data_IF_888127220232
#
_entry.id   IF_888127220232
#
_cell.length_a   1.000
_cell.length_b   1.000
_cell.length_c   1.000
_cell.angle_alpha   90.00
_cell.angle_beta   90.00
_cell.angle_gamma   90.00
#
_symmetry.space_group_name_H-M   'P 1'
#
loop_
_entity.id
_entity.type
_entity.pdbx_description
1 polymer ?
#
# COMPACT_ATOMS: atom_id res chain seq x y z
N UNK A 1 13.87 84.88 -8.65
CA UNK A 1 13.96 84.25 -10.03
C UNK A 1 14.20 82.42 -9.57
N UNK A 2 13.22 81.88 -10.07
CA UNK A 2 13.26 80.28 -9.81
C UNK A 2 13.43 79.51 -10.75
N UNK A 3 14.64 78.72 -11.19
CA UNK A 3 15.36 78.24 -11.54
C UNK A 3 14.33 76.40 -12.13
N UNK A 4 13.59 76.76 -12.77
CA UNK A 4 12.92 75.69 -12.96
C UNK A 4 13.58 74.19 -13.66
N UNK A 5 13.98 73.27 -13.61
CA UNK A 5 14.50 71.95 -13.85
C UNK A 5 14.24 70.81 -15.09
N UNK A 6 15.43 70.52 -15.17
CA UNK A 6 14.99 70.29 -16.60
C UNK A 6 13.63 69.12 -17.12
N UNK A 7 13.13 68.82 -17.99
CA UNK A 7 12.30 67.69 -18.17
C UNK A 7 12.81 66.36 -18.02
N UNK A 8 12.67 65.54 -17.54
CA UNK A 8 13.20 63.88 -17.51
C UNK A 8 12.89 63.59 -18.97
N UNK A 9 13.83 62.24 -19.35
CA UNK A 9 13.61 61.96 -20.39
C UNK A 9 12.59 60.27 -20.53
N UNK A 10 12.11 60.18 -21.47
CA UNK A 10 11.05 59.21 -21.19
C UNK A 10 11.84 57.79 -21.30
N UNK A 11 11.43 56.76 -20.34
CA UNK A 11 11.67 55.66 -19.89
C UNK A 11 11.78 55.12 -21.65
N UNK A 12 12.66 53.64 -21.72
CA UNK A 12 12.55 52.91 -22.94
C UNK A 12 11.50 51.94 -22.58
N UNK A 13 11.00 51.60 -23.81
CA UNK A 13 9.70 51.08 -24.15
C UNK A 13 10.20 49.50 -23.64
N UNK A 14 9.28 48.67 -23.28
CA UNK A 14 8.95 47.44 -23.18
C UNK A 14 9.75 46.45 -24.26
N UNK A 15 10.07 45.36 -24.21
CA UNK A 15 10.89 44.39 -25.23
C UNK A 15 9.88 43.95 -25.42
N UNK A 16 9.57 43.68 -26.95
CA UNK A 16 8.51 42.68 -27.47
C UNK A 16 9.47 41.38 -28.16
N UNK A 17 8.74 39.97 -27.13
CA UNK A 17 8.76 39.25 -27.29
C UNK A 17 8.11 38.11 -26.86
N UNK A 18 7.21 37.14 -27.45
CA UNK A 18 8.21 36.66 -28.58
C UNK A 18 7.85 34.88 -28.17
N UNK A 19 7.13 33.90 -28.79
CA UNK A 19 6.75 32.06 -28.41
C UNK A 19 6.47 32.07 -27.33
N UNK A 20 4.70 31.53 -27.16
CA UNK A 20 4.63 30.60 -26.79
C UNK A 20 4.94 29.35 -26.96
N UNK A 21 5.08 28.46 -25.72
CA UNK A 21 5.48 26.75 -26.19
C UNK A 21 4.08 25.99 -25.60
N UNK A 22 3.80 25.86 -26.78
CA UNK A 22 2.23 24.81 -27.09
C UNK A 22 2.71 23.37 -26.29
N UNK A 23 1.90 23.04 -24.86
CA UNK A 23 2.21 21.94 -24.72
C UNK A 23 1.23 20.53 -25.01
N UNK A 24 1.65 19.75 -26.04
CA UNK A 24 0.78 18.98 -26.66
C UNK A 24 0.12 18.10 -25.58
N UNK A 25 -1.05 17.86 -26.18
CA UNK A 25 -1.72 16.67 -25.38
C UNK A 25 -1.52 15.29 -25.28
N UNK A 26 -1.15 14.36 -23.85
CA UNK A 26 -1.22 13.06 -24.00
C UNK A 26 -2.02 12.30 -24.08
N UNK A 27 -2.04 11.68 -25.38
CA UNK A 27 -2.80 10.98 -26.73
C UNK A 27 -3.07 10.01 -25.89
N UNK A 28 -4.83 9.54 -26.62
CA UNK A 28 -5.15 7.78 -26.13
C UNK A 28 -4.50 6.83 -26.04
N UNK A 29 -4.46 5.82 -25.52
CA UNK A 29 -4.19 4.65 -25.35
C UNK A 29 -5.05 3.95 -26.28
N UNK A 30 -4.37 3.05 -26.93
CA UNK A 30 -5.26 2.08 -27.40
C UNK A 30 -5.66 0.96 -27.10
N UNK A 31 -7.40 0.22 -27.09
CA UNK A 31 -8.11 -0.14 -26.96
C UNK A 31 -7.25 -1.85 -27.33
N UNK A 32 -6.81 -2.91 -26.40
CA UNK A 32 -6.40 -4.26 -26.21
C UNK A 32 -7.80 -5.20 -26.96
N UNK A 33 -8.21 -5.64 -27.31
CA UNK A 33 -8.78 -6.59 -28.11
C UNK A 33 -8.75 -8.06 -27.29
N UNK A 34 -9.63 -8.72 -27.05
CA UNK A 34 -9.74 -10.17 -26.30
C UNK A 34 -8.91 -11.41 -26.74
N UNK A 35 -8.42 -11.55 -26.15
CA UNK A 35 -7.44 -13.08 -26.92
C UNK A 35 -8.01 -14.59 -25.97
N UNK A 36 -8.88 -15.15 -26.71
CA UNK A 36 -9.56 -16.28 -26.38
C UNK A 36 -9.52 -17.66 -25.80
N UNK A 37 -10.38 -17.88 -25.12
CA UNK A 37 -10.17 -19.76 -25.27
C UNK A 37 -10.48 -20.18 -26.55
N UNK A 38 -9.85 -21.90 -26.36
CA UNK A 38 -10.36 -23.13 -26.09
C UNK A 38 -9.02 -24.04 -25.98
N UNK A 39 -8.82 -25.13 -26.08
CA UNK A 39 -10.25 -26.01 -25.74
C UNK A 39 -10.25 -27.16 -24.54
N UNK A 40 -11.70 -27.62 -24.47
CA UNK A 40 -11.89 -29.08 -23.86
C UNK A 40 -11.03 -30.19 -24.71
N UNK A 41 -10.70 -31.13 -23.90
CA UNK A 41 -10.23 -32.33 -24.20
C UNK A 41 -10.80 -33.74 -23.68
N UNK A 42 -11.45 -34.20 -25.05
CA UNK A 42 -12.30 -35.68 -24.69
C UNK A 42 -11.27 -36.78 -24.55
N UNK A 43 -11.22 -37.95 -23.68
CA UNK A 43 -12.50 -39.18 -23.96
C UNK A 43 -11.63 -39.83 -25.40
N UNK A 44 -11.35 -41.33 -24.91
CA UNK A 44 -10.96 -42.00 -26.03
C UNK A 44 -9.66 -43.01 -25.27
N UNK A 45 -9.83 -44.58 -24.59
CA UNK A 45 -10.49 -45.60 -25.71
C UNK A 45 -10.09 -46.72 -24.70
N UNK A 46 -11.02 -47.42 -24.56
CA UNK A 46 -11.05 -49.07 -24.60
C UNK A 46 -11.41 -50.06 -25.79
N UNK A 47 -11.39 -50.86 -26.45
CA UNK A 47 -10.48 -52.60 -25.46
C UNK A 47 -10.53 -53.27 -27.36
N UNK A 48 -9.98 -53.86 -27.18
CA UNK A 48 -10.89 -55.68 -26.86
C UNK A 48 -10.42 -56.77 -26.64
N UNK A 49 -11.40 -57.60 -26.16
CA UNK A 49 -11.61 -59.12 -26.38
C UNK A 49 -10.64 -60.56 -26.18
N UNK A 50 -11.27 -61.12 -25.15
CA UNK A 50 -10.91 -62.90 -26.25
C UNK A 50 -11.14 -63.61 -25.08
N UNK A 51 -12.85 -64.19 -24.83
CA UNK A 51 -13.45 -65.79 -24.68
C UNK A 51 -13.18 -66.51 -25.97
N UNK A 52 -12.98 -67.52 -26.02
CA UNK A 52 -14.46 -68.18 -25.52
C UNK A 52 -13.65 -69.89 -25.12
N UNK A 53 -14.39 -70.39 -25.10
CA UNK A 53 -16.21 -71.01 -24.73
C UNK A 53 -15.91 -72.51 -24.22
N UNK A 54 -17.17 -73.01 -23.50
CA UNK A 54 -18.34 -73.94 -22.99
C UNK A 54 -17.56 -75.95 -22.79
N UNK A 55 -18.22 -75.96 -22.20
CA UNK A 55 -18.17 -77.82 -22.46
C UNK A 55 -18.82 -78.44 -20.90
N UNK A 56 -19.83 -78.19 -20.31
CA UNK A 56 -21.29 -79.71 -20.24
C UNK A 56 -20.34 -80.82 -20.53
N UNK A 57 -21.41 -81.77 -19.86
CA UNK A 57 -23.06 -82.07 -18.98
C UNK A 57 -23.00 -83.37 -18.35
N UNK A 58 -23.88 -83.56 -17.34
CA UNK A 58 -24.37 -84.77 -17.12
C UNK A 58 -23.70 -86.48 -17.09
N UNK A 59 -24.47 -86.63 -16.19
CA UNK A 59 -25.54 -88.09 -16.19
C UNK A 59 -25.00 -89.34 -15.89
N UNK A 60 -25.63 -89.98 -15.00
CA UNK A 60 -26.20 -90.97 -14.87
C UNK A 60 -25.66 -93.34 -15.10
N UNK A 61 -26.23 -93.04 -13.90
CA UNK A 61 -26.47 -94.88 -13.87
C UNK A 61 -25.32 -96.22 -13.74
N UNK A 62 -25.70 -96.84 -12.61
CA UNK A 62 -25.47 -98.07 -12.49
C UNK A 62 -25.91 -98.83 -12.89
N UNK A 63 -25.58 -100.50 -12.69
CA UNK A 63 -24.44 -101.84 -12.04
C UNK A 63 -24.65 -103.06 -12.95
N UNK A 64 -23.95 -104.19 -12.69
CA UNK A 64 -23.67 -104.78 -11.87
C UNK A 64 -22.82 -105.74 -11.50
N UNK A 65 -22.31 -106.27 -10.46
CA UNK A 65 -22.62 -107.56 -9.78
C UNK A 65 -20.85 -108.41 -9.11
N UNK A 66 -20.31 -108.63 -7.93
CA UNK A 66 -20.12 -109.83 -7.68
C UNK A 66 -18.19 -109.82 -6.76
N UNK A 67 -18.19 -110.32 -6.42
CA UNK A 67 -16.70 -111.40 -6.23
C UNK A 67 -16.35 -110.79 -4.63
N UNK A 68 -16.21 -111.93 -3.96
CA UNK A 68 -15.76 -111.77 -2.54
C UNK A 68 -14.32 -111.43 -2.26
N UNK A 69 -13.99 -111.39 -0.84
CA UNK A 69 -12.65 -110.63 -0.29
C UNK A 69 -11.45 -111.55 0.09
N UNK A 70 -10.23 -111.50 0.47
CA UNK A 70 -9.76 -111.52 1.45
C UNK A 70 -9.40 -110.26 2.27
N UNK A 71 -9.33 -110.07 3.27
CA UNK A 71 -8.37 -109.13 4.18
C UNK A 71 -7.15 -109.53 4.19
N UNK A 72 -6.38 -108.52 3.86
CA UNK A 72 -4.77 -108.55 3.91
C UNK A 72 -4.30 -106.99 4.66
N UNK A 73 -3.50 -107.47 6.05
CA UNK A 73 -2.90 -106.74 6.79
C UNK A 73 -1.88 -105.52 6.08
N UNK A 74 -1.94 -104.42 5.60
CA UNK A 74 -1.12 -103.88 5.04
C UNK A 74 -0.23 -102.53 5.76
N UNK A 75 0.98 -102.62 5.73
CA UNK A 75 1.91 -101.40 6.46
C UNK A 75 1.51 -100.24 5.98
N UNK A 76 0.65 -100.24 4.63
CA UNK A 76 0.62 -98.82 4.23
C UNK A 76 -0.19 -97.46 5.20
N UNK A 77 -1.22 -98.37 5.71
CA UNK A 77 -2.25 -97.15 6.61
C UNK A 77 -0.98 -96.84 7.33
N UNK A 78 0.11 -97.47 8.33
CA UNK A 78 0.96 -96.44 8.99
C UNK A 78 1.40 -95.17 8.54
N UNK A 79 2.25 -95.57 7.37
CA UNK A 79 2.84 -94.61 6.00
C UNK A 79 1.55 -93.17 5.72
N UNK A 80 0.54 -94.57 5.36
CA UNK A 80 -0.77 -92.87 4.84
C UNK A 80 -0.93 -92.17 6.02
N UNK A 81 -1.28 -92.24 7.18
CA UNK A 81 -1.41 -91.34 8.59
C UNK A 81 -0.47 -90.91 8.40
N UNK A 82 1.45 -91.22 8.87
CA UNK A 82 2.17 -90.75 9.03
C UNK A 82 2.35 -89.36 7.65
N UNK A 83 2.20 -89.69 6.50
CA UNK A 83 1.99 -88.83 5.39
C UNK A 83 0.38 -87.51 5.16
N UNK A 84 -0.22 -88.00 5.95
CA UNK A 84 -1.30 -87.28 6.37
C UNK A 84 -0.81 -86.38 7.52
N UNK A 85 -0.53 -86.86 8.56
CA UNK A 85 0.06 -86.20 9.97
C UNK A 85 0.38 -85.08 9.35
N UNK A 86 1.74 -85.40 8.75
CA UNK A 86 3.13 -84.54 8.29
C UNK A 86 2.12 -83.46 7.11
N UNK A 87 1.56 -83.44 6.30
CA UNK A 87 0.56 -82.90 5.86
C UNK A 87 -0.18 -81.93 6.52
N UNK A 88 -0.82 -81.99 7.04
CA UNK A 88 -1.40 -81.37 8.44
C UNK A 88 -0.60 -80.79 9.03
N UNK A 89 0.51 -80.75 9.47
CA UNK A 89 1.56 -79.91 10.33
C UNK A 89 1.54 -79.08 9.33
N UNK A 90 2.31 -79.62 8.14
CA UNK A 90 2.34 -78.46 7.18
C UNK A 90 1.48 -77.40 6.73
N UNK A 91 0.44 -77.72 6.55
CA UNK A 91 -0.91 -76.73 6.55
C UNK A 91 -0.91 -75.88 7.47
N UNK A 92 -0.74 -76.32 8.66
CA UNK A 92 -0.90 -75.71 10.20
C UNK A 92 0.09 -75.02 9.97
N UNK A 93 1.18 -75.13 9.98
CA UNK A 93 2.40 -74.59 9.85
C UNK A 93 2.30 -73.20 8.49
N UNK A 94 1.60 -73.74 7.82
CA UNK A 94 1.49 -72.27 6.55
C UNK A 94 0.48 -71.45 6.67
N UNK A 95 -0.18 -71.94 7.54
CA UNK A 95 -1.55 -71.48 7.97
C UNK A 95 -1.17 -70.12 9.07
N UNK A 96 -0.20 -70.69 10.32
CA UNK A 96 0.49 -69.71 11.73
C UNK A 96 1.59 -68.65 10.60
N UNK A 97 2.08 -69.13 9.57
CA UNK A 97 3.02 -68.18 8.45
C UNK A 97 1.88 -67.30 8.22
N UNK A 98 1.02 -67.50 7.48
CA UNK A 98 0.12 -66.59 6.69
C UNK A 98 -0.52 -65.88 7.86
N UNK A 99 -0.92 -66.07 8.85
CA UNK A 99 -1.41 -65.39 9.83
C UNK A 99 -0.64 -64.66 10.82
N UNK A 100 1.07 -64.74 10.70
CA UNK A 100 1.75 -63.58 11.41
C UNK A 100 1.75 -62.62 10.27
N UNK A 101 2.29 -63.05 9.08
CA UNK A 101 2.32 -61.96 8.05
C UNK A 101 0.92 -61.22 7.45
N UNK A 102 -0.49 -61.60 8.13
CA UNK A 102 -1.40 -60.95 7.91
C UNK A 102 -1.87 -60.05 9.12
N UNK A 103 -0.97 -60.51 9.96
CA UNK A 103 -1.00 -59.30 11.42
C UNK A 103 0.20 -58.43 11.18
N UNK A 104 1.09 -58.69 10.30
CA UNK A 104 2.49 -57.26 10.44
C UNK A 104 1.91 -56.61 9.26
N UNK A 105 1.54 -57.27 8.37
CA UNK A 105 0.56 -56.45 7.14
C UNK A 105 -0.32 -55.17 7.62
N UNK A 106 -1.02 -56.14 8.43
CA UNK A 106 -2.38 -55.31 8.93
C UNK A 106 -2.05 -53.94 9.86
N UNK A 107 -0.81 -53.78 10.83
CA UNK A 107 0.02 -52.97 11.89
C UNK A 107 0.70 -52.05 11.01
N UNK A 108 1.24 -52.54 9.50
CA UNK A 108 1.69 -51.43 8.57
C UNK A 108 1.17 -50.51 7.62
N UNK A 109 0.23 -50.93 7.45
CA UNK A 109 -1.34 -50.19 6.66
C UNK A 109 -1.85 -49.76 7.69
N UNK A 110 -2.15 -49.70 9.12
CA UNK A 110 -2.52 -48.86 10.15
C UNK A 110 -1.47 -47.89 10.56
N UNK A 111 -0.19 -48.26 10.56
CA UNK A 111 0.97 -47.07 10.85
C UNK A 111 0.97 -46.39 10.05
N UNK A 112 0.98 -46.93 8.13
CA UNK A 112 1.01 -46.34 7.08
C UNK A 112 -0.07 -44.99 6.98
N UNK A 113 -1.63 -45.13 7.36
CA UNK A 113 -2.77 -44.42 7.25
C UNK A 113 -2.14 -43.45 8.24
N UNK A 114 -2.18 -43.56 9.55
CA UNK A 114 -2.17 -43.10 10.47
C UNK A 114 -1.16 -41.47 10.30
N UNK A 115 0.51 -41.86 9.05
CA UNK A 115 1.49 -41.58 8.52
C UNK A 115 0.76 -40.46 7.41
N UNK A 116 0.11 -40.85 6.83
CA UNK A 116 -0.69 -40.17 5.65
C UNK A 116 -1.75 -39.02 6.05
N UNK A 117 -2.08 -39.58 7.15
CA UNK A 117 -3.44 -38.39 7.84
C UNK A 117 -2.66 -37.71 8.72
N UNK A 118 -1.62 -37.66 9.21
CA UNK A 118 -0.59 -36.64 9.76
C UNK A 118 0.03 -35.47 8.81
N UNK A 119 0.44 -36.16 7.59
CA UNK A 119 0.48 -35.72 6.38
C UNK A 119 -0.06 -34.67 5.22
N UNK A 120 -1.33 -35.46 5.61
CA UNK A 120 -2.43 -34.85 4.86
C UNK A 120 -2.64 -33.57 6.16
N UNK A 121 -2.72 -33.60 7.13
CA UNK A 121 -3.06 -32.26 8.14
C UNK A 121 -2.22 -31.12 8.05
N UNK A 122 -0.68 -31.92 7.56
CA UNK A 122 0.28 -31.07 7.70
C UNK A 122 0.45 -30.22 6.49
N UNK A 123 0.08 -30.50 5.52
CA UNK A 123 0.03 -30.02 3.96
C UNK A 123 -1.37 -29.09 4.47
N UNK A 124 -2.47 -29.60 4.72
CA UNK A 124 -3.60 -28.79 5.22
C UNK A 124 -3.16 -27.49 5.49
N UNK A 125 -2.53 -27.62 7.32
CA UNK A 125 -1.87 -26.22 7.88
C UNK A 125 -0.90 -25.53 6.47
N UNK A 126 -0.38 -25.92 5.97
CA UNK A 126 0.78 -25.45 4.97
C UNK A 126 0.29 -24.82 4.09
N UNK A 127 -0.68 -24.70 3.16
CA UNK A 127 -1.89 -24.68 2.45
C UNK A 127 -2.42 -23.18 3.18
N UNK A 128 -2.85 -23.26 4.50
CA UNK A 128 -3.63 -22.34 5.05
C UNK A 128 -2.53 -21.15 5.48
N UNK A 129 -1.40 -21.56 5.80
CA UNK A 129 -0.28 -20.48 6.15
C UNK A 129 -0.30 -19.50 4.77
N UNK A 130 -0.03 -20.45 3.47
CA UNK A 130 0.43 -19.83 2.02
C UNK A 130 -0.72 -19.13 1.63
N UNK A 131 -2.13 -19.51 1.73
CA UNK A 131 -3.31 -18.69 1.53
C UNK A 131 -3.08 -17.34 2.52
N UNK A 132 -2.90 -17.53 3.77
CA UNK A 132 -2.92 -15.83 4.69
C UNK A 132 -1.64 -14.90 3.84
N UNK A 133 -0.61 -15.60 3.75
CA UNK A 133 0.28 -14.84 2.96
C UNK A 133 0.02 -14.14 1.74
N UNK A 134 -0.54 -14.81 0.40
CA UNK A 134 -0.85 -14.61 -0.64
C UNK A 134 -1.94 -13.52 -0.04
N UNK A 135 -2.77 -13.49 1.16
CA UNK A 135 -3.69 -12.36 1.60
C UNK A 135 -2.87 -11.37 1.90
N UNK A 136 -2.12 -11.17 2.47
CA UNK A 136 -0.89 -9.92 3.34
C UNK A 136 -0.01 -9.28 2.29
N UNK A 137 0.08 -10.13 1.17
CA UNK A 137 0.90 -9.74 -0.07
C UNK A 137 0.16 -8.97 -0.70
N UNK A 138 -1.74 -9.10 -1.02
CA UNK A 138 -2.58 -9.21 -1.80
C UNK A 138 -3.05 -7.56 -1.30
N UNK A 139 -2.54 -7.20 -0.03
CA UNK A 139 -3.16 -6.10 1.02
C UNK A 139 -2.11 -5.32 0.50
N UNK A 140 -0.79 -5.94 1.14
CA UNK A 140 0.03 -4.61 0.74
C UNK A 140 0.46 -3.91 -0.83
N UNK A 141 0.02 -4.94 -1.61
CA UNK A 141 -0.15 -4.50 -2.60
C UNK A 141 -1.14 -3.06 -2.78
N UNK A 142 -2.30 -3.54 -2.27
CA UNK A 142 -3.59 -2.59 -2.39
C UNK A 142 -2.74 -1.43 -1.38
N UNK A 143 -2.09 -1.03 -0.73
CA UNK A 143 -2.15 -0.44 0.46
C UNK A 143 -1.11 0.70 -0.56
N UNK A 144 0.11 0.12 -1.64
CA UNK A 144 0.81 0.79 -1.83
C UNK A 144 0.05 1.13 -3.13
N UNK A 145 -0.73 0.70 -4.00
CA UNK A 145 -1.70 1.24 -4.73
C UNK A 145 -2.29 2.75 -4.75
N UNK A 146 -2.66 2.52 -3.66
CA UNK A 146 -3.49 3.66 -3.09
C UNK A 146 -2.59 4.81 -2.71
N UNK A 147 -1.48 4.73 -1.78
CA UNK A 147 -0.18 5.83 -1.61
C UNK A 147 -0.02 6.19 -2.83
N UNK A 148 0.06 5.29 -3.98
CA UNK A 148 0.32 5.78 -5.25
C UNK A 148 -0.56 6.81 -5.91
N UNK A 149 -1.26 7.20 -5.50
CA UNK A 149 -2.58 8.08 -5.38
C UNK A 149 -2.29 9.93 -4.79
N UNK A 150 -1.37 9.38 -4.55
CA UNK A 150 -0.71 10.42 -3.73
C UNK A 150 0.68 11.00 -4.29
N UNK A 151 0.74 10.50 -5.51
CA UNK A 151 2.25 10.79 -6.63
C UNK A 151 2.09 12.48 -6.75
N UNK A 152 3.14 13.63 -6.09
CA UNK A 152 2.70 14.55 -6.83
C UNK A 152 1.89 15.63 -5.57
N UNK A 153 1.60 15.12 -4.67
CA UNK A 153 0.94 15.72 -3.20
C UNK A 153 2.40 16.13 -2.45
N UNK A 154 2.26 17.61 -2.20
CA UNK A 154 3.64 18.42 -1.76
C UNK A 154 3.91 18.36 0.14
N UNK A 155 2.44 17.64 0.18
CA UNK A 155 2.84 17.48 2.08
C UNK A 155 2.99 16.23 2.07
N UNK A 156 4.85 15.50 2.26
CA UNK A 156 5.20 14.45 2.14
C UNK A 156 4.93 13.58 3.01
N UNK A 157 4.56 13.79 4.06
CA UNK A 157 4.22 13.26 5.69
C UNK A 157 3.11 12.61 5.40
N UNK A 158 2.13 12.77 4.53
CA UNK A 158 0.82 12.18 4.61
C UNK A 158 0.44 10.83 3.99
N UNK A 159 1.59 10.20 3.78
CA UNK A 159 1.90 8.67 3.72
C UNK A 159 2.86 8.36 4.63
N UNK A 160 2.60 7.84 5.25
CA UNK A 160 3.49 7.25 6.51
C UNK A 160 4.14 6.05 6.16
N UNK A 161 5.51 5.93 5.57
CA UNK A 161 6.08 5.44 4.31
C UNK A 161 6.73 4.18 5.58
N UNK A 162 7.23 4.88 6.96
CA UNK A 162 7.51 4.54 8.04
C UNK A 162 7.04 3.15 8.44
N UNK A 163 5.86 3.31 8.64
CA UNK A 163 4.94 2.74 9.04
C UNK A 163 4.47 1.83 8.18
N UNK A 164 4.23 1.75 6.97
CA UNK A 164 4.03 0.65 5.91
C UNK A 164 5.49 0.15 6.20
N UNK A 165 6.53 0.16 6.27
CA UNK A 165 7.66 -0.72 6.39
C UNK A 165 8.11 -1.36 7.70
N UNK A 166 7.17 -0.55 9.07
CA UNK A 166 6.85 -1.60 10.17
C UNK A 166 6.03 -3.11 10.03
N UNK A 167 4.71 -2.42 9.08
CA UNK A 167 4.09 -3.49 8.79
C UNK A 167 4.59 -4.99 8.37
N UNK A 168 5.67 -4.36 7.23
CA UNK A 168 5.66 -5.48 6.50
C UNK A 168 6.79 -6.19 7.17
N UNK A 169 8.09 -5.55 7.96
CA UNK A 169 8.93 -6.16 8.95
C UNK A 169 8.29 -6.94 9.67
N UNK A 170 7.13 -6.25 10.32
CA UNK A 170 6.74 -7.25 11.40
C UNK A 170 5.84 -9.08 10.71
N UNK A 171 5.21 -8.17 9.65
CA UNK A 171 4.51 -9.84 8.94
C UNK A 171 5.55 -10.75 8.87
N UNK A 172 7.16 -10.34 8.08
CA UNK A 172 7.93 -11.35 7.68
C UNK A 172 8.60 -11.87 8.90
N UNK A 173 8.41 -11.12 10.23
CA UNK A 173 9.01 -11.98 11.37
C UNK A 173 7.50 -12.98 11.62
N UNK A 174 6.36 -12.89 11.85
CA UNK A 174 5.43 -13.41 11.82
C UNK A 174 5.15 -14.48 10.70
N UNK A 175 5.70 -14.42 9.71
CA UNK A 175 5.28 -15.46 8.61
C UNK A 175 5.28 -16.82 8.59
N UNK A 176 5.47 -17.39 10.32
CA UNK A 176 5.44 -18.64 10.18
C UNK A 176 4.21 -19.06 11.19
N UNK A 177 3.55 -18.09 11.51
CA UNK A 177 2.06 -18.02 12.33
C UNK A 177 0.85 -17.59 11.75
N UNK A 178 0.23 -18.21 11.06
CA UNK A 178 -0.62 -17.86 10.45
C UNK A 178 -2.13 -16.62 10.74
N UNK A 179 -2.46 -17.26 12.45
CA UNK A 179 -2.95 -16.05 13.22
C UNK A 179 -2.58 -14.74 13.37
N UNK A 180 -1.11 -14.42 13.40
CA UNK A 180 -0.31 -13.57 13.57
C UNK A 180 -0.43 -12.83 11.72
N UNK A 181 -0.17 -13.61 10.76
CA UNK A 181 0.08 -12.88 9.54
C UNK A 181 -1.73 -12.59 9.28
N UNK A 182 -2.83 -13.08 9.56
CA UNK A 182 -3.83 -12.80 9.90
C UNK A 182 -4.37 -10.94 10.44
N UNK A 183 -3.47 -11.16 11.78
CA UNK A 183 -3.45 -9.68 12.53
C UNK A 183 -2.66 -8.49 11.57
N UNK A 184 -1.49 -9.02 10.74
CA UNK A 184 -0.81 -8.10 10.49
C UNK A 184 -1.50 -7.69 8.96
N UNK A 185 -2.37 -8.57 8.69
CA UNK A 185 -3.30 -8.28 7.17
C UNK A 185 -3.99 -7.39 7.18
N UNK A 186 -4.59 -7.67 8.16
CA UNK A 186 -5.84 -6.16 9.08
C UNK A 186 -5.04 -5.19 9.58
N UNK A 187 -4.16 -5.39 9.86
CA UNK A 187 -3.01 -4.60 10.11
C UNK A 187 -2.95 -2.90 8.52
N UNK A 188 -2.50 -4.07 7.86
CA UNK A 188 -1.93 -3.28 6.06
C UNK A 188 -3.80 -2.75 5.74
N UNK A 189 -4.63 -3.77 5.70
CA UNK A 189 -5.89 -2.93 5.19
C UNK A 189 -6.82 -1.78 6.04
N UNK A 190 -6.65 -1.65 7.14
CA UNK A 190 -6.52 -0.39 8.04
C UNK A 190 -5.63 0.84 7.18
N UNK A 191 -4.84 0.83 7.19
CA UNK A 191 -3.46 1.62 6.55
C UNK A 191 -4.37 2.38 5.42
N UNK A 192 -4.72 1.09 4.58
CA UNK A 192 -5.28 1.50 3.48
C UNK A 192 -6.41 2.06 3.39
N UNK A 193 -7.06 2.05 4.01
CA UNK A 193 -8.89 2.78 4.65
C UNK A 193 -8.45 3.94 5.61
N UNK A 194 -7.75 4.15 6.16
CA UNK A 194 -7.02 5.40 6.37
C UNK A 194 -6.42 6.36 5.15
N UNK A 195 -6.07 5.67 4.44
CA UNK A 195 -5.72 6.74 3.17
C UNK A 195 -6.49 7.12 2.16
N UNK A 196 -7.13 6.12 2.09
CA UNK A 196 -8.53 5.98 1.33
C UNK A 196 -9.88 7.07 1.82
N UNK A 197 -9.70 7.25 2.80
CA UNK A 197 -10.38 8.07 3.96
C UNK A 197 -9.98 9.55 3.73
N UNK A 198 -8.45 9.92 3.65
CA UNK A 198 -7.80 11.02 3.85
C UNK A 198 -8.30 11.49 2.17
N UNK A 199 -7.66 10.49 1.11
CA UNK A 199 -8.10 11.08 -0.24
C UNK A 199 -9.58 11.61 -0.70
N UNK A 200 -10.41 10.51 -0.06
CA UNK A 200 -11.60 11.08 0.11
C UNK A 200 -12.36 12.50 0.67
N UNK A 201 -11.51 12.55 1.54
CA UNK A 201 -11.84 14.23 2.60
C UNK A 201 -10.97 15.06 1.96
N UNK A 202 -10.05 15.03 1.26
CA UNK A 202 -9.10 15.75 0.56
C UNK A 202 -9.87 16.09 -0.77
N UNK A 203 -10.21 15.60 -1.70
CA UNK A 203 -11.49 15.42 -2.64
C UNK A 203 -12.47 16.27 -2.17
N UNK A 204 -13.09 16.03 -1.78
CA UNK A 204 -14.39 16.83 -0.63
C UNK A 204 -14.22 18.42 -0.18
N UNK A 205 -13.09 17.89 0.12
CA UNK A 205 -12.76 19.62 0.62
C UNK A 205 -12.29 20.50 -0.45
N UNK A 206 -11.52 20.00 -1.22
CA UNK A 206 -11.35 20.77 -2.34
C UNK A 206 -12.46 21.17 -3.67
N UNK A 207 -13.17 20.53 -3.36
CA UNK A 207 -14.75 20.75 -3.69
C UNK A 207 -15.60 21.74 -3.33
N UNK A 208 -14.90 22.41 -2.07
CA UNK A 208 -15.53 23.17 -0.67
C UNK A 208 -14.69 24.54 -0.82
N UNK A 209 -15.70 25.61 -1.30
CA UNK A 209 -14.60 26.69 -0.75
C UNK A 209 -15.82 27.96 0.18
N UNK A 210 -15.74 27.01 1.49
CA UNK A 210 -17.00 27.02 2.21
C UNK A 210 -17.02 28.09 2.96
N UNK A 211 -15.75 29.00 3.08
CA UNK A 211 -16.04 30.49 3.79
C UNK A 211 -16.04 31.48 2.95
N UNK A 212 -15.39 31.33 1.22
CA UNK A 212 -15.33 32.19 0.07
C UNK A 212 -14.07 33.64 0.63
N UNK A 213 -13.02 33.24 1.79
CA UNK A 213 -12.57 34.09 2.15
C UNK A 213 -11.14 33.66 1.03
N UNK A 214 -10.12 34.79 1.08
CA UNK A 214 -9.11 35.08 0.21
C UNK A 214 -8.31 33.68 0.82
N UNK A 215 -8.33 33.85 1.52
CA UNK A 215 -7.24 33.14 2.91
C UNK A 215 -7.37 31.04 1.96
N UNK A 216 -9.01 31.41 2.68
CA UNK A 216 -9.48 29.72 1.51
C UNK A 216 -8.97 29.57 0.28
N UNK A 217 -9.56 30.53 -0.55
CA UNK A 217 -9.68 29.92 -1.93
C UNK A 217 -7.69 29.76 -2.55
N UNK A 218 -6.41 30.71 -1.46
CA UNK A 218 -4.95 30.65 -1.74
C UNK A 218 -4.49 29.10 -1.19
N UNK A 219 -5.26 28.91 0.06
CA UNK A 219 -4.51 27.51 0.85
C UNK A 219 -5.41 26.08 -0.22
N UNK A 220 -6.46 26.44 -0.62
CA UNK A 220 -7.41 25.62 -1.64
C UNK A 220 -6.83 24.98 -2.98
N UNK A 221 -6.24 26.16 -3.90
CA UNK A 221 -5.34 26.19 -4.69
C UNK A 221 -4.08 25.46 -3.93
N UNK A 222 -3.19 26.02 -3.44
CA UNK A 222 -1.50 25.82 -2.91
C UNK A 222 -1.90 24.21 -2.72
N UNK A 223 -3.05 23.68 -1.49
CA UNK A 223 -3.07 22.47 -0.55
C UNK A 223 -4.30 21.57 -1.91
N UNK A 224 -4.61 21.73 -2.85
CA UNK A 224 -5.28 20.78 -3.42
C UNK A 224 -6.04 20.28 -2.87
N UNK A 225 -6.97 20.55 -1.59
CA UNK A 225 -7.71 20.04 -0.64
C UNK A 225 -7.40 19.34 0.74
N UNK A 226 -5.82 18.95 0.07
CA UNK A 226 -4.82 18.24 1.65
C UNK A 226 -4.93 19.17 2.40
N UNK A 227 -4.83 20.68 2.25
CA UNK A 227 -4.49 21.84 3.24
C UNK A 227 -6.16 22.44 3.86
N UNK A 228 -6.33 22.50 5.00
CA UNK A 228 -7.40 23.47 5.08
C UNK A 228 -7.00 24.95 5.82
N UNK A 229 -8.23 25.89 5.78
CA UNK A 229 -7.55 26.79 6.55
C UNK A 229 -9.18 27.09 7.36
N UNK A 230 -8.82 27.73 8.16
CA UNK A 230 -9.90 28.22 9.76
C UNK A 230 -9.54 29.99 9.77
N UNK A 231 -10.80 30.61 9.42
CA UNK A 231 -10.82 31.98 10.08
C UNK A 231 -10.92 31.87 11.59
N UNK A 232 -10.21 32.18 12.65
CA UNK A 232 -10.80 31.84 13.81
C UNK A 232 -9.99 32.63 15.06
N UNK A 233 -9.90 32.78 16.37
CA UNK A 233 -9.28 33.51 17.47
C UNK A 233 -8.50 32.51 17.99
N UNK A 234 -7.93 31.68 17.29
CA UNK A 234 -6.82 30.46 18.19
C UNK A 234 -5.59 31.78 18.21
N UNK A 235 -4.97 31.49 19.30
CA UNK A 235 -4.21 32.15 19.36
C UNK A 235 -2.84 31.37 18.86
N UNK A 236 -2.19 31.87 17.83
CA UNK A 236 -1.33 31.26 17.29
C UNK A 236 -0.15 31.37 18.77
N UNK A 237 -0.07 30.84 19.87
CA UNK A 237 0.94 30.89 20.59
C UNK A 237 1.97 31.75 21.18
N UNK A 238 1.54 33.00 21.16
CA UNK A 238 1.93 34.29 21.37
C UNK A 238 0.98 35.38 22.12
N UNK A 239 1.29 36.08 23.40
CA UNK A 239 0.72 37.04 23.71
C UNK A 239 0.57 38.39 22.71
N UNK A 240 1.27 38.15 21.70
CA UNK A 240 1.63 38.94 20.71
C UNK A 240 0.31 38.99 19.33
N UNK A 241 -0.05 40.43 19.38
CA UNK A 241 -1.66 40.52 18.57
C UNK A 241 -0.68 40.42 17.08
N UNK A 242 0.16 40.77 16.94
CA UNK A 242 0.57 41.08 15.60
C UNK A 242 0.63 39.71 14.75
N UNK A 243 0.41 38.51 15.40
CA UNK A 243 0.91 37.20 14.28
C UNK A 243 -0.40 36.81 13.77
N UNK A 244 -0.72 36.90 12.45
CA UNK A 244 -1.98 36.96 11.30
C UNK A 244 -2.23 35.59 10.97
N UNK A 245 -1.47 35.06 11.48
CA UNK A 245 -1.58 33.23 11.24
C UNK A 245 -0.72 32.17 11.94
N UNK A 246 -1.01 31.06 11.45
CA UNK A 246 -0.04 29.92 12.25
C UNK A 246 -0.48 28.83 11.61
N UNK A 247 0.64 27.93 11.66
CA UNK A 247 0.30 26.20 11.51
C UNK A 247 0.72 25.74 12.54
N UNK A 248 0.51 24.55 13.50
CA UNK A 248 0.76 24.01 14.03
C UNK A 248 1.10 21.99 14.19
N UNK A 249 2.31 22.04 13.98
CA UNK A 249 2.86 20.77 14.23
C UNK A 249 2.70 19.67 14.55
N UNK A 250 1.60 19.67 15.34
CA UNK A 250 0.86 18.35 15.91
C UNK A 250 -0.26 18.38 14.70
N UNK A 251 -0.98 19.25 14.10
CA UNK A 251 -1.63 19.16 12.94
C UNK A 251 -1.40 19.84 11.76
N UNK A 252 -0.53 19.77 10.96
CA UNK A 252 0.64 20.76 10.07
C UNK A 252 -0.55 21.11 8.94
N UNK A 253 -1.43 20.14 8.81
CA UNK A 253 -2.53 20.06 7.69
C UNK A 253 -3.78 22.00 7.68
N UNK A 254 -3.30 21.84 8.56
CA UNK A 254 -5.03 23.11 9.41
C UNK A 254 -3.91 24.70 9.56
N UNK A 255 -3.95 25.23 8.25
CA UNK A 255 -4.02 26.61 8.56
C UNK A 255 -4.96 27.31 9.36
N UNK A 256 -4.40 28.55 10.37
CA UNK A 256 -5.35 29.35 11.24
C UNK A 256 -4.65 30.29 10.95
N UNK A 257 -5.58 31.20 10.73
CA UNK A 257 -5.96 32.85 9.95
C UNK A 257 -6.23 34.04 11.61
N UNK A 258 -6.08 34.62 12.05
CA UNK A 258 -6.68 35.62 12.68
C UNK A 258 -7.69 36.36 12.07
N UNK A 259 -8.61 35.79 12.75
CA UNK A 259 -9.91 36.53 12.75
C UNK A 259 -10.10 38.33 13.14
N UNK A 260 -9.27 38.52 14.14
CA UNK A 260 -9.18 40.19 14.24
C UNK A 260 -8.22 40.71 13.36
N UNK A 261 -7.27 40.46 13.37
CA UNK A 261 -6.32 40.71 12.01
C UNK A 261 -7.10 40.99 10.57
N UNK A 262 -7.44 39.92 10.58
CA UNK A 262 -8.39 39.99 8.73
C UNK A 262 -9.18 41.59 8.97
N UNK A 263 -9.98 41.52 9.89
CA UNK A 263 -11.03 43.46 10.01
C UNK A 263 -10.28 44.07 10.39
N UNK A 264 -8.74 44.02 10.25
CA UNK A 264 -8.15 45.41 9.90
C UNK A 264 -8.47 46.71 8.67
N UNK A 265 -8.55 47.64 9.03
CA UNK A 265 -8.80 47.90 7.92
C UNK A 265 -7.63 48.63 6.73
N UNK A 266 -6.61 47.98 7.53
CA UNK A 266 -5.39 47.92 5.70
C UNK A 266 -5.32 46.17 5.20
N UNK A 267 -6.47 45.45 5.83
CA UNK A 267 -5.98 44.15 4.82
C UNK A 267 -6.49 43.81 3.89
N UNK A 268 -6.16 44.38 2.69
CA UNK A 268 -6.50 43.81 1.67
C UNK A 268 -6.26 42.27 0.73
N UNK A 269 -6.74 41.77 0.07
CA UNK A 269 -6.50 40.38 -0.54
C UNK A 269 -5.11 40.30 -1.31
N UNK A 270 -4.29 41.16 -1.34
CA UNK A 270 -2.94 41.22 -1.50
C UNK A 270 -2.19 40.56 -0.26
N UNK A 271 -2.76 41.74 1.09
CA UNK A 271 -2.20 40.97 1.75
C UNK A 271 -2.64 39.76 2.20
N UNK A 272 -3.90 39.15 2.20
CA UNK A 272 -3.95 38.35 2.55
C UNK A 272 -3.65 36.88 1.84
N UNK A 273 -3.64 37.14 0.23
CA UNK A 273 -2.85 36.48 -0.20
C UNK A 273 -1.13 36.10 -0.35
N UNK A 274 -0.50 37.28 0.26
CA UNK A 274 0.96 37.12 0.96
C UNK A 274 1.06 36.54 2.02
N UNK A 275 0.18 36.48 3.19
CA UNK A 275 -0.20 35.25 4.39
C UNK A 275 -0.34 34.31 4.36
N UNK A 276 -1.11 33.91 3.15
CA UNK A 276 -1.62 32.45 2.93
C UNK A 276 -0.43 32.07 2.07
N UNK A 277 0.59 32.28 1.18
CA UNK A 277 1.33 32.03 1.11
C UNK A 277 2.80 31.49 1.97
N UNK A 278 3.00 32.68 2.86
CA UNK A 278 3.92 32.18 4.03
C UNK A 278 3.56 30.96 4.94
N UNK A 279 2.21 31.18 5.09
CA UNK A 279 1.61 30.00 6.42
C UNK A 279 1.50 28.32 5.37
N UNK A 280 1.37 28.59 4.42
CA UNK A 280 1.52 27.19 3.32
C UNK A 280 2.77 26.96 3.23
N UNK A 281 4.02 27.39 3.49
CA UNK A 281 5.51 27.85 3.79
C UNK A 281 5.67 26.83 4.89
N UNK A 282 4.92 27.08 6.10
CA UNK A 282 4.92 26.34 6.84
C UNK A 282 4.69 24.81 7.37
N UNK A 283 3.19 24.17 6.46
CA UNK A 283 2.91 23.40 6.31
C UNK A 283 3.60 22.69 5.44
N UNK A 284 4.72 23.13 3.95
CA UNK A 284 5.34 22.58 3.58
C UNK A 284 6.40 21.93 4.60
N UNK A 285 6.84 22.69 5.38
CA UNK A 285 8.32 22.68 6.47
C UNK A 285 8.60 21.85 7.42
N UNK A 286 6.71 21.75 8.08
CA UNK A 286 6.27 20.47 8.88
C UNK A 286 5.97 19.32 8.32
N UNK A 287 5.20 18.92 7.16
CA UNK A 287 5.48 17.63 6.40
C UNK A 287 6.34 16.96 5.35
N UNK A 288 7.40 18.43 5.29
CA UNK A 288 8.51 17.66 4.95
C UNK A 288 9.90 18.17 5.68
N UNK A 289 9.86 17.66 6.81
CA UNK A 289 11.30 17.91 7.66
C UNK A 289 12.71 18.05 7.41
N UNK A 290 12.57 16.52 6.74
CA UNK A 290 14.42 16.10 6.79
C UNK A 290 14.54 17.30 4.89
N UNK A 291 14.05 17.53 4.10
CA UNK A 291 14.08 18.24 2.86
C UNK A 291 14.06 19.92 3.37
N UNK A 292 13.27 20.11 4.48
CA UNK A 292 13.59 21.20 5.33
C UNK A 292 14.80 21.92 5.68
N UNK A 293 15.19 20.88 6.96
CA UNK A 293 16.32 20.77 7.37
C UNK A 293 18.03 20.94 6.34
N UNK A 294 17.39 20.18 4.94
CA UNK A 294 19.15 20.21 4.17
C UNK A 294 19.24 22.04 3.91
N UNK A 295 18.06 23.14 3.38
CA UNK A 295 17.76 23.89 2.97
C UNK A 295 17.92 25.01 3.82
N UNK A 296 17.66 25.41 4.78
CA UNK A 296 17.65 26.00 6.19
C UNK A 296 19.02 27.06 6.70
N UNK A 297 19.84 26.03 6.33
CA UNK A 297 21.32 27.04 6.50
C UNK A 297 21.36 28.33 5.31
N UNK A 298 20.19 28.11 4.17
CA UNK A 298 20.54 28.95 3.25
C UNK A 298 19.92 30.43 3.71
N UNK A 299 18.57 30.00 4.83
CA UNK A 299 17.91 31.56 5.56
C UNK A 299 18.63 30.95 7.06
N UNK A 300 20.12 31.20 7.33
CA UNK A 300 20.51 31.13 8.43
C UNK A 300 19.86 29.93 9.90
N UNK A 301 19.44 29.04 9.65
CA UNK A 301 18.74 28.26 10.43
C UNK A 301 17.40 28.38 10.53
N UNK A 302 16.47 30.03 10.09
CA UNK A 302 15.10 30.41 10.24
C UNK A 302 14.20 30.16 9.33
N UNK A 303 12.95 29.49 9.80
CA UNK A 303 11.94 29.22 9.59
C UNK A 303 10.91 30.14 9.36
N UNK A 304 10.92 30.93 9.70
CA UNK A 304 10.18 32.44 9.34
C UNK A 304 10.27 33.07 8.24
N UNK A 305 12.14 33.30 8.13
CA UNK A 305 12.75 34.06 7.23
C UNK A 305 12.60 33.34 5.41
N UNK A 306 12.97 32.03 5.83
CA UNK A 306 12.34 31.05 4.63
C UNK A 306 10.51 31.12 3.90
N UNK A 307 9.57 30.89 5.24
CA UNK A 307 8.09 31.08 4.56
C UNK A 307 8.12 32.11 3.80
N UNK A 308 8.61 33.68 4.56
CA UNK A 308 8.45 35.15 3.80
C UNK A 308 8.82 35.07 2.57
N UNK A 309 10.32 33.85 2.33
CA UNK A 309 11.35 34.07 0.98
C UNK A 309 10.21 33.19 -0.07
N UNK A 310 9.50 32.19 0.43
CA UNK A 310 8.66 31.57 -0.07
C UNK A 310 7.82 32.12 -0.78
N UNK A 311 7.01 33.12 0.29
CA UNK A 311 6.05 34.00 -0.77
C UNK A 311 6.32 35.48 -1.54
N UNK A 312 7.54 35.74 -1.27
CA UNK A 312 8.48 36.31 -2.44
C UNK A 312 8.76 36.21 -3.11
N UNK A 313 9.13 34.61 -3.26
CA UNK A 313 9.70 33.48 -5.15
C UNK A 313 8.41 33.58 -5.68
N UNK A 314 7.21 33.20 -5.30
CA UNK A 314 5.64 33.01 -5.86
C UNK A 314 5.08 33.32 -6.26
N UNK A 315 5.24 34.93 -5.54
CA UNK A 315 3.88 36.28 -5.76
C UNK A 315 4.97 36.77 -6.48
N UNK A 316 5.03 36.95 -7.99
CA UNK A 316 4.91 38.08 -8.64
C UNK A 316 4.94 39.63 -7.97
N UNK A 317 5.66 40.50 -8.05
CA UNK A 317 5.33 42.03 -7.67
C UNK A 317 5.22 41.76 -6.41
N UNK A 318 5.20 41.03 -5.15
CA UNK A 318 4.71 41.02 -3.72
C UNK A 318 5.58 41.81 -2.82
N UNK A 319 5.99 42.14 -2.17
CA UNK A 319 7.17 43.11 -0.78
C UNK A 319 6.97 42.88 -0.02
N UNK A 320 7.55 43.05 1.37
CA UNK A 320 7.16 42.63 2.75
C UNK A 320 6.52 44.06 3.14
N UNK A 321 6.53 45.41 2.67
CA UNK A 321 6.02 46.87 2.41
C UNK A 321 5.20 46.96 1.68
N UNK A 322 4.07 47.73 2.33
CA UNK A 322 3.22 47.68 1.60
C UNK A 322 2.40 49.47 1.91
N UNK A 323 1.87 49.82 1.02
CA UNK A 323 1.39 51.52 0.91
C UNK A 323 -0.41 51.21 0.63
N UNK A 324 -1.32 50.87 1.89
CA UNK A 324 -2.33 50.63 1.48
C UNK A 324 -3.42 52.21 1.85
N UNK A 325 -3.70 52.38 0.47
CA UNK A 325 -5.10 53.63 0.82
C UNK A 325 -6.24 53.37 0.98
N UNK A 326 -6.49 53.79 1.76
CA UNK A 326 -7.98 53.67 2.77
C UNK A 326 -9.23 54.75 2.12
N UNK A 327 -8.08 55.77 1.67
CA UNK A 327 -9.37 56.49 0.63
C UNK A 327 -8.37 57.73 -0.35
N UNK A 328 -8.79 58.64 -0.66
CA UNK A 328 -7.91 59.42 -1.63
C UNK A 328 -6.81 60.23 -0.78
N UNK A 329 -6.90 60.07 0.41
CA UNK A 329 -5.96 61.23 0.99
C UNK A 329 -5.44 60.19 2.69
N UNK A 330 -5.73 59.15 2.85
CA UNK A 330 -5.24 58.29 4.03
C UNK A 330 -4.79 57.09 3.57
N UNK A 331 -3.73 56.44 3.79
CA UNK A 331 -3.47 55.47 4.15
C UNK A 331 -2.65 54.91 4.97
N UNK A 332 -2.19 53.52 5.33
CA UNK A 332 -1.50 52.55 6.01
C UNK A 332 -0.07 52.03 5.22
N UNK A 333 1.24 52.63 6.02
CA UNK A 333 1.99 51.57 5.92
C UNK A 333 1.95 50.82 6.57
N UNK A 334 2.15 49.39 5.70
CA UNK A 334 2.28 47.75 6.33
C UNK A 334 3.15 47.09 6.03
N UNK A 335 3.77 47.07 7.13
CA UNK A 335 5.12 45.43 6.78
C UNK A 335 4.21 44.14 7.05
N UNK A 336 4.12 43.36 6.69
CA UNK A 336 4.39 41.96 6.92
C UNK A 336 5.20 40.80 6.33
N UNK A 337 5.51 40.39 7.76
CA UNK A 337 6.80 39.40 7.70
C UNK A 337 7.63 39.69 8.66
N UNK A 338 9.12 39.19 8.53
CA UNK A 338 10.24 39.73 8.98
C UNK A 338 11.20 40.75 8.76
N UNK A 339 10.65 41.30 7.64
CA UNK A 339 11.60 42.61 7.13
C UNK A 339 12.74 42.06 6.29
N UNK A 340 12.96 41.10 5.76
CA UNK A 340 14.04 40.55 5.11
C UNK A 340 13.74 40.50 3.20
N UNK A 341 14.08 41.31 2.63
CA UNK A 341 14.31 40.98 1.29
C UNK A 341 15.14 39.73 0.56
N UNK A 342 14.37 38.39 0.75
CA UNK A 342 15.31 37.14 0.14
C UNK A 342 16.06 37.87 -1.16
N UNK A 343 17.35 37.36 -1.00
CA UNK A 343 18.20 37.22 -2.63
C UNK A 343 18.07 36.64 -3.33
N UNK A 344 18.26 36.50 -4.59
CA UNK A 344 18.34 35.74 -5.78
C UNK A 344 18.53 34.05 -5.00
N UNK A 345 19.75 34.13 -4.56
CA UNK A 345 20.03 32.80 -3.97
C UNK A 345 19.23 32.47 -3.09
N UNK A 346 18.92 32.65 -1.96
CA UNK A 346 17.64 32.08 -1.36
C UNK A 346 16.31 31.88 -2.07
N UNK A 347 15.93 33.04 -3.03
CA UNK A 347 15.11 32.54 -4.09
C UNK A 347 15.04 31.25 -4.77
N UNK A 348 16.18 31.20 -5.20
CA UNK A 348 16.90 29.88 -6.23
C UNK A 348 16.42 28.41 -5.10
N UNK A 349 17.12 28.57 -3.77
CA UNK A 349 16.96 27.75 -2.89
C UNK A 349 15.77 27.20 -2.47
N UNK A 350 14.44 28.02 -2.07
CA UNK A 350 13.30 27.94 -2.34
C UNK A 350 12.71 27.19 -3.68
N UNK A 351 13.11 27.10 -5.03
CA UNK A 351 12.45 26.79 -5.90
C UNK A 351 13.14 25.39 -5.98
N UNK A 352 14.34 25.29 -5.46
CA UNK A 352 14.85 24.14 -5.24
C UNK A 352 14.24 22.65 -4.29
N UNK A 353 13.90 23.53 -3.04
CA UNK A 353 13.60 23.24 -2.15
C UNK A 353 11.92 22.69 -2.76
N UNK A 354 11.23 23.67 -2.90
CA UNK A 354 9.99 23.27 -3.96
C UNK A 354 9.64 22.27 -4.71
N UNK A 355 10.65 22.17 -5.42
CA UNK A 355 10.75 21.25 -6.70
C UNK A 355 10.95 20.00 -6.34
N UNK A 356 11.76 20.02 -4.82
CA UNK A 356 11.84 18.51 -4.17
C UNK A 356 10.71 17.74 -3.29
N UNK A 357 9.99 18.58 -2.83
CA UNK A 357 8.67 18.00 -2.17
C UNK A 357 8.31 17.09 -2.62
N UNK A 358 7.29 16.88 -1.94
CA UNK A 358 6.19 15.62 -2.13
C UNK A 358 6.17 14.61 -1.86
N UNK A 359 5.12 13.40 -1.65
CA UNK A 359 5.10 11.99 -1.64
C UNK A 359 5.85 11.40 -3.07
N UNK A 360 6.96 10.57 -2.25
CA UNK A 360 7.71 9.59 -3.37
C UNK A 360 7.22 8.55 -3.37
N UNK A 361 6.62 7.39 -4.13
CA UNK A 361 6.57 6.06 -3.98
C UNK A 361 7.70 5.56 -3.10
N UNK A 362 7.85 5.05 -2.14
CA UNK A 362 9.12 4.47 -1.51
C UNK A 362 9.29 2.62 -1.85
N UNK A 363 10.54 2.13 -2.05
CA UNK A 363 9.97 0.60 -2.15
C UNK A 363 10.12 -0.10 -0.39
N UNK A 364 9.28 -0.42 -0.20
CA UNK A 364 8.96 -1.40 1.07
C UNK A 364 10.21 -2.53 1.13
N UNK A 365 11.41 -2.51 1.76
CA UNK A 365 12.56 -3.57 1.72
C UNK A 365 11.87 -3.98 3.03
N UNK A 366 11.96 -5.43 3.56
CA UNK A 366 11.93 -6.41 4.72
C UNK A 366 13.49 -6.34 5.32
N UNK A 367 13.97 -5.03 4.98
CA UNK A 367 15.34 -4.91 5.74
C UNK A 367 15.80 -6.05 5.57
N UNK A 368 17.34 -6.27 6.34
CA UNK A 368 18.04 -7.25 6.49
C UNK A 368 17.62 -7.90 7.81
N UNK A 369 16.86 -9.05 7.53
CA UNK A 369 16.67 -9.56 9.22
C UNK A 369 17.30 -11.14 8.42
N UNK A 370 18.03 -11.21 10.02
CA UNK A 370 19.30 -11.96 9.72
C UNK A 370 18.46 -13.07 9.59
N UNK A 371 19.19 -14.19 8.91
CA UNK A 371 18.95 -15.21 7.89
C UNK A 371 18.08 -16.39 9.21
#
# INVERSE_FOLDING_TARGET
MDEQPPPAADPPGPPVSGDEPSYAEPGAAPAGEPVGAPPTGEALSTPPAGEPVAGQTAGESAPPASGAAPVRRSRGAVVAAWVLGILLVLVLAAGAWLTVQFLEARERIADQREKISNQQDEIEKQKELIDKKEEFGAAMSGLLGTAAEFDGVLTGSIVPWHEYQVLAERAWRHRWDGDKVEDDTQGVRQAAADLETILATARQDAASNATGSTYESVIDSLGRGFVRSVLDQKTCSSSDDSVLGCVFGNDPYLVHFDAAGDQLPYMTDELRTGIAYHEFAHVLQFTNPDATAAVLPAFDGDHEVMADCFALTFLDGWTLDHRIWVSGYQYWDVSIGYGQVCSDAQRQAVRDWYGQLGVKPQPIDSGDAPA
#
